data_IF_144743844839
#
_entry.id   IF_144743844839
#
_cell.length_a   1.000
_cell.length_b   1.000
_cell.length_c   1.000
_cell.angle_alpha   90.00
_cell.angle_beta   90.00
_cell.angle_gamma   90.00
#
_symmetry.space_group_name_H-M   'P 1'
#
loop_
_entity.id
_entity.type
_entity.pdbx_description
1 polymer ?
#
# COMPACT_ATOMS: atom_id res chain seq x y z
N UNK A 1 -4.62 22.38 2.81
CA UNK A 1 -5.19 21.27 3.37
C UNK A 1 -4.22 20.12 3.23
N UNK A 2 -3.69 19.14 4.52
CA UNK A 2 -2.89 18.33 4.35
C UNK A 2 -2.76 16.99 3.23
N UNK A 3 -3.69 16.71 2.39
CA UNK A 3 -3.87 16.49 1.52
C UNK A 3 -3.74 16.76 0.18
N UNK A 4 -4.09 17.98 0.28
CA UNK A 4 -3.81 19.10 -1.09
C UNK A 4 -1.97 18.99 -1.15
N UNK A 5 -1.43 19.43 -0.29
CA UNK A 5 -0.03 19.26 -0.18
C UNK A 5 0.56 18.09 -0.83
N UNK A 6 -0.30 17.05 -0.03
CA UNK A 6 0.66 15.99 -0.27
C UNK A 6 -0.07 14.95 -1.58
N UNK A 7 -0.85 15.76 -2.00
CA UNK A 7 -1.03 15.54 -3.86
C UNK A 7 -0.08 15.83 -4.70
N UNK A 8 0.14 17.05 -4.46
CA UNK A 8 1.12 18.06 -5.27
C UNK A 8 2.80 17.47 -5.13
N UNK A 9 3.11 16.80 -3.76
CA UNK A 9 4.41 16.15 -3.70
C UNK A 9 4.36 15.21 -4.16
N UNK A 10 3.49 14.21 -4.55
CA UNK A 10 3.25 12.84 -5.13
C UNK A 10 1.72 12.59 -5.96
N UNK A 11 2.42 13.08 -7.17
CA UNK A 11 1.28 13.43 -8.58
C UNK A 11 0.57 11.94 -8.65
N UNK A 12 1.56 10.92 -8.59
CA UNK A 12 0.60 9.45 -8.97
C UNK A 12 0.36 8.73 -7.95
N UNK A 13 0.10 9.54 -6.71
CA UNK A 13 -0.13 8.81 -5.82
C UNK A 13 -2.14 9.32 -5.53
N UNK A 14 -2.71 8.80 -5.29
CA UNK A 14 -4.44 9.19 -4.91
C UNK A 14 -4.27 8.74 -3.41
N UNK A 15 -4.82 9.79 -2.71
CA UNK A 15 -5.59 9.94 -1.41
C UNK A 15 -6.80 9.91 -1.36
N UNK A 16 -7.03 8.31 -0.37
CA UNK A 16 -8.79 8.70 -0.73
C UNK A 16 -8.85 8.47 0.95
N UNK A 17 -10.34 8.86 1.47
CA UNK A 17 -10.80 8.87 2.85
C UNK A 17 -11.98 8.11 2.72
N UNK A 18 -11.56 6.95 3.20
CA UNK A 18 -12.30 5.68 3.21
C UNK A 18 -13.40 6.15 4.62
N UNK A 19 -14.22 6.99 5.12
CA UNK A 19 -14.97 7.20 6.19
C UNK A 19 -15.72 5.75 6.71
N UNK A 20 -16.35 4.99 5.37
CA UNK A 20 -17.26 3.88 5.60
C UNK A 20 -16.20 2.64 6.17
N UNK A 21 -15.31 2.68 6.05
CA UNK A 21 -14.28 1.70 6.31
C UNK A 21 -14.52 0.06 5.16
N UNK A 22 -15.02 0.43 3.76
CA UNK A 22 -15.55 -0.02 3.10
C UNK A 22 -14.43 -1.09 2.31
N UNK A 23 -13.39 -0.08 2.29
CA UNK A 23 -11.89 -0.96 1.85
C UNK A 23 -11.14 -2.18 3.12
N UNK A 24 -10.94 -1.11 3.86
CA UNK A 24 -10.86 -1.87 5.12
C UNK A 24 -11.36 -3.55 5.74
N UNK A 25 -12.71 -3.25 5.61
CA UNK A 25 -13.49 -3.87 5.86
C UNK A 25 -13.57 -5.14 4.71
N UNK A 26 -13.89 -4.81 3.47
CA UNK A 26 -14.36 -5.79 2.50
C UNK A 26 -12.76 -6.14 2.04
N UNK A 27 -11.78 -5.98 2.31
CA UNK A 27 -10.22 -6.85 2.41
C UNK A 27 -9.64 -7.51 3.08
N UNK A 28 -10.40 -7.47 4.71
CA UNK A 28 -9.72 -8.02 5.85
C UNK A 28 -8.82 -7.43 6.42
N UNK A 29 -8.48 -6.31 6.15
CA UNK A 29 -7.35 -5.43 6.60
C UNK A 29 -7.26 -4.99 8.20
N UNK A 30 -6.07 -4.54 8.29
CA UNK A 30 -5.50 -4.33 9.87
C UNK A 30 -6.11 -2.73 9.85
N UNK A 31 -7.31 -2.32 11.16
CA UNK A 31 -7.89 -1.52 10.70
C UNK A 31 -7.19 -0.74 12.40
N UNK A 32 -6.81 0.92 12.68
CA UNK A 32 -6.46 1.40 13.22
C UNK A 32 -5.08 1.19 13.26
N UNK A 33 -3.93 0.83 12.20
CA UNK A 33 -2.98 1.39 11.41
C UNK A 33 -2.79 1.04 10.73
N UNK A 34 -1.28 1.00 10.07
CA UNK A 34 -0.82 0.70 8.66
C UNK A 34 -1.21 -0.13 8.28
N UNK A 35 -1.46 -0.39 7.16
CA UNK A 35 -1.49 -1.67 6.12
C UNK A 35 -1.04 -1.50 4.99
N UNK A 36 0.26 -2.64 4.42
CA UNK A 36 0.73 -2.07 3.47
C UNK A 36 0.28 -3.30 1.97
N UNK A 37 -0.05 -3.18 0.49
CA UNK A 37 -0.23 -4.38 0.25
C UNK A 37 0.59 -3.61 -1.62
N UNK A 38 0.86 -4.49 -2.01
CA UNK A 38 1.34 -4.26 -3.70
C UNK A 38 0.96 -5.30 -4.46
N UNK A 39 0.33 -4.81 -5.18
CA UNK A 39 -0.12 -5.71 -6.31
C UNK A 39 0.83 -5.45 -7.79
N UNK A 40 1.04 -7.02 -8.24
CA UNK A 40 1.40 -7.06 -9.85
C UNK A 40 0.89 -6.39 -10.90
N UNK A 41 1.09 -6.75 -12.04
CA UNK A 41 0.71 -6.21 -13.41
C UNK A 41 -0.37 -7.59 -13.41
N UNK A 42 -0.80 -8.33 -13.10
CA UNK A 42 -1.43 -9.53 -13.45
C UNK A 42 -2.34 -9.82 -11.80
N UNK A 43 -2.99 -8.57 -11.37
CA UNK A 43 -3.46 -8.68 -9.96
C UNK A 43 -2.98 -9.53 -8.62
N UNK A 44 -1.99 -10.07 -9.02
CA UNK A 44 -1.41 -10.71 -8.20
C UNK A 44 -1.31 -10.03 -6.99
N UNK A 45 -1.12 -10.82 -5.73
CA UNK A 45 -1.26 -9.71 -4.30
C UNK A 45 0.31 -10.29 -4.23
N UNK A 46 1.21 -9.63 -4.37
CA UNK A 46 3.20 -9.54 -4.41
C UNK A 46 3.23 -9.71 -2.64
N UNK A 47 2.55 -8.96 -2.01
CA UNK A 47 2.93 -8.56 -0.60
C UNK A 47 1.48 -7.76 0.54
N UNK A 48 1.66 -8.44 1.55
CA UNK A 48 0.37 -7.62 2.60
C UNK A 48 1.10 -8.21 3.62
N UNK A 49 1.08 -6.68 4.62
CA UNK A 49 1.38 -6.32 5.79
C UNK A 49 0.78 -5.35 6.65
N UNK A 50 0.48 -5.80 7.55
CA UNK A 50 -0.38 -4.99 9.19
C UNK A 50 0.08 -4.55 10.14
N UNK A 51 0.58 -3.12 10.24
CA UNK A 51 1.87 -3.06 11.05
C UNK A 51 2.71 -1.79 10.48
N UNK A 52 3.79 -1.24 11.11
CA UNK A 52 4.74 -0.59 10.62
C UNK A 52 5.60 -1.88 10.04
N UNK A 53 6.25 -1.34 9.12
CA UNK A 53 7.37 -2.65 8.26
C UNK A 53 8.61 -2.26 9.15
N UNK A 54 8.98 -3.86 9.26
CA UNK A 54 10.76 -3.85 9.78
C UNK A 54 11.51 -3.44 8.69
N UNK A 55 12.82 -3.22 9.14
CA UNK A 55 13.73 -3.09 7.60
C UNK A 55 13.84 -3.93 6.63
N UNK A 56 13.59 -5.32 7.31
CA UNK A 56 13.68 -6.78 6.58
C UNK A 56 12.51 -6.73 5.95
N UNK A 57 12.03 -6.34 6.38
CA UNK A 57 10.29 -6.29 5.32
C UNK A 57 10.03 -5.15 4.54
N UNK A 58 10.71 -4.10 4.38
CA UNK A 58 11.21 -3.22 3.89
C UNK A 58 11.72 -3.90 2.31
N UNK A 59 12.62 -4.55 3.15
CA UNK A 59 13.59 -4.85 1.84
C UNK A 59 13.06 -6.00 1.35
N UNK A 60 12.19 -6.74 1.59
CA UNK A 60 11.44 -8.17 0.95
C UNK A 60 10.87 -7.53 -0.40
N UNK A 61 9.34 -6.23 0.48
CA UNK A 61 8.82 -5.63 -0.46
C UNK A 61 9.38 -5.23 -1.39
N UNK A 62 10.02 -4.29 -1.47
CA UNK A 62 11.24 -3.87 -2.94
C UNK A 62 12.02 -4.95 -3.70
N UNK A 63 12.30 -5.72 -3.28
CA UNK A 63 12.50 -7.31 -4.00
C UNK A 63 11.45 -7.90 -4.76
N UNK A 64 10.57 -7.77 -4.34
CA UNK A 64 9.02 -8.30 -4.81
C UNK A 64 8.45 -7.51 -6.19
N UNK A 65 8.37 -6.23 -6.00
CA UNK A 65 8.31 -5.00 -6.77
C UNK A 65 9.11 -4.87 -7.79
N UNK A 66 10.78 -4.82 -7.05
CA UNK A 66 11.80 -4.67 -8.38
C UNK A 66 11.80 -6.34 -9.51
N UNK A 67 11.72 -7.39 -9.01
CA UNK A 67 11.20 -8.39 -9.76
C UNK A 67 9.95 -8.80 -10.45
N UNK A 68 9.11 -7.93 -10.42
CA UNK A 68 7.83 -7.45 -11.14
C UNK A 68 8.06 -6.56 -12.23
N UNK A 69 9.07 -5.40 -11.77
CA UNK A 69 9.26 -4.56 -13.06
C UNK A 69 9.73 -5.14 -14.17
N UNK A 70 11.41 -6.02 -13.66
CA UNK A 70 11.70 -6.53 -14.68
C UNK A 70 11.16 -7.76 -15.78
N UNK A 71 10.11 -8.01 -15.22
CA UNK A 71 9.07 -9.08 -16.16
C UNK A 71 8.68 -8.34 -17.22
#
# INVERSE_FOLDING_TARGET
>A
MILKKKQEKFPNTVYVRDKQKVLVERWGLTDNTYHVLAFGRDEQLLFSHGGALSDEQVEQLLQRVDAEIAR
#
